data_IF_964361096798
#
_entry.id   IF_964361096798
#
_cell.length_a   1.000
_cell.length_b   1.000
_cell.length_c   1.000
_cell.angle_alpha   90.00
_cell.angle_beta   90.00
_cell.angle_gamma   90.00
#
_symmetry.space_group_name_H-M   'P 1'
#
loop_
_entity.id
_entity.type
_entity.pdbx_description
1 polymer ?
#
# COMPACT_ATOMS: atom_id res chain seq x y z
N UNK A 1 3.47 46.03 -55.31
CA UNK A 1 4.49 47.43 -54.61
C UNK A 1 4.48 47.12 -53.21
N UNK A 2 5.69 47.14 -53.64
CA UNK A 2 6.84 48.09 -52.95
C UNK A 2 7.47 47.08 -51.96
N UNK A 3 8.86 46.80 -52.70
CA UNK A 3 10.34 47.48 -52.50
C UNK A 3 10.65 47.81 -50.64
N UNK A 4 11.85 47.24 -50.50
CA UNK A 4 13.22 46.79 -51.07
C UNK A 4 14.13 47.33 -49.93
N UNK A 5 15.32 46.59 -48.95
CA UNK A 5 15.95 47.41 -48.83
C UNK A 5 17.16 46.22 -48.27
N UNK A 6 18.39 46.14 -49.11
CA UNK A 6 19.07 45.31 -48.68
C UNK A 6 20.20 46.09 -47.95
N UNK A 7 20.67 46.12 -47.10
CA UNK A 7 22.06 47.21 -46.48
C UNK A 7 22.97 46.49 -45.61
N UNK A 8 23.71 46.48 -47.23
CA UNK A 8 25.54 46.07 -47.36
C UNK A 8 25.99 46.79 -45.91
N UNK A 9 26.89 45.78 -44.98
CA UNK A 9 27.60 46.28 -44.26
C UNK A 9 28.91 45.78 -44.67
N UNK A 10 29.85 46.86 -44.97
CA UNK A 10 31.10 46.81 -45.35
C UNK A 10 32.01 45.90 -43.70
N UNK A 11 32.80 45.12 -44.20
CA UNK A 11 33.75 44.92 -43.09
C UNK A 11 34.86 46.18 -43.10
N UNK A 12 34.86 46.81 -41.77
CA UNK A 12 35.65 47.28 -40.83
C UNK A 12 37.27 46.70 -40.62
N UNK A 13 38.48 46.90 -41.35
CA UNK A 13 39.59 46.62 -41.14
C UNK A 13 40.25 47.18 -39.76
N UNK A 14 40.86 46.63 -38.68
CA UNK A 14 41.22 46.34 -37.39
C UNK A 14 42.92 47.73 -38.16
N UNK A 15 42.35 48.92 -37.40
CA UNK A 15 43.40 50.00 -37.35
C UNK A 15 44.37 49.59 -36.33
N UNK A 16 45.85 49.42 -36.78
CA UNK A 16 47.12 49.04 -35.74
C UNK A 16 47.00 50.06 -34.70
N UNK A 17 47.51 49.51 -33.08
CA UNK A 17 47.81 50.70 -32.12
C UNK A 17 48.99 51.33 -32.70
N UNK A 18 48.59 52.79 -32.74
CA UNK A 18 49.99 53.66 -32.25
C UNK A 18 50.83 53.53 -31.14
N UNK A 19 52.43 53.22 -31.10
CA UNK A 19 52.98 53.06 -30.14
C UNK A 19 53.01 54.30 -29.01
N UNK A 20 52.63 54.44 -27.77
CA UNK A 20 52.14 54.62 -26.36
C UNK A 20 53.49 55.30 -26.06
N UNK A 21 53.47 56.45 -26.06
CA UNK A 21 54.61 57.26 -24.92
C UNK A 21 54.86 56.51 -23.90
N UNK A 22 55.30 56.74 -23.55
CA UNK A 22 56.02 56.18 -21.72
C UNK A 22 55.59 56.98 -20.86
N UNK A 23 54.40 56.64 -20.29
CA UNK A 23 54.17 57.42 -19.23
C UNK A 23 55.05 57.70 -17.79
N UNK A 24 55.69 58.80 -17.77
CA UNK A 24 56.30 59.25 -16.58
C UNK A 24 55.21 58.76 -15.41
N UNK A 25 55.93 58.03 -13.69
CA UNK A 25 55.17 58.38 -13.00
C UNK A 25 54.86 59.25 -12.55
N UNK A 26 53.69 59.64 -11.64
CA UNK A 26 53.63 60.44 -10.80
C UNK A 26 53.61 60.36 -9.76
N UNK A 27 53.93 61.48 -9.38
CA UNK A 27 54.43 61.59 -7.57
C UNK A 27 53.09 60.29 -7.07
N UNK A 28 53.51 59.65 -5.64
CA UNK A 28 52.77 59.20 -4.68
C UNK A 28 51.41 59.49 -4.34
N UNK A 29 50.28 59.25 -4.54
CA UNK A 29 49.37 59.56 -4.59
C UNK A 29 49.25 59.54 -3.08
N UNK A 30 48.54 60.75 -2.07
CA UNK A 30 48.91 60.44 -0.70
C UNK A 30 47.28 59.21 -0.75
N UNK A 31 47.76 58.77 0.61
CA UNK A 31 46.74 57.35 0.84
C UNK A 31 45.28 58.49 1.64
N UNK A 32 43.83 58.39 0.71
CA UNK A 32 42.85 59.44 0.96
C UNK A 32 42.38 58.64 2.29
N UNK A 33 41.91 59.41 2.71
CA UNK A 33 40.74 59.43 4.53
C UNK A 33 40.39 58.21 4.53
N UNK A 34 40.45 57.56 5.41
CA UNK A 34 39.94 55.55 5.62
C UNK A 34 38.54 55.87 5.25
N UNK A 35 37.96 54.82 4.96
CA UNK A 35 36.76 55.16 4.50
C UNK A 35 35.70 54.54 5.63
N UNK A 36 34.59 55.41 5.65
CA UNK A 36 33.55 55.44 6.74
C UNK A 36 33.70 54.12 6.99
N UNK A 37 33.23 53.75 8.46
CA UNK A 37 32.79 52.26 8.58
C UNK A 37 31.97 51.56 7.95
N UNK A 38 31.63 50.84 7.19
CA UNK A 38 30.24 50.06 6.73
C UNK A 38 29.49 50.03 7.98
N UNK A 39 27.85 50.49 7.40
CA UNK A 39 27.07 50.42 8.53
C UNK A 39 26.86 49.20 8.69
N UNK A 40 27.44 48.38 10.02
CA UNK A 40 26.75 47.37 10.63
C UNK A 40 25.50 47.03 10.64
N UNK A 41 24.44 45.77 9.39
CA UNK A 41 23.43 45.43 9.57
C UNK A 41 22.98 45.76 10.73
N UNK A 42 22.36 46.37 11.24
CA UNK A 42 21.77 46.89 12.28
C UNK A 42 20.66 46.28 12.79
N UNK A 43 20.31 45.24 13.85
CA UNK A 43 18.86 45.34 14.20
C UNK A 43 19.44 43.70 14.86
N UNK A 44 20.43 43.63 15.69
CA UNK A 44 20.61 42.24 16.86
C UNK A 44 19.77 42.28 17.65
N UNK A 45 18.38 41.38 17.47
CA UNK A 45 17.56 40.62 18.30
C UNK A 45 18.58 39.75 18.47
N UNK A 46 18.21 39.17 19.97
CA UNK A 46 19.44 38.58 20.85
C UNK A 46 18.94 37.18 20.28
N UNK A 47 20.10 36.74 19.42
CA UNK A 47 20.13 35.31 18.33
C UNK A 47 19.29 34.40 19.68
N UNK A 48 19.65 34.63 20.43
CA UNK A 48 18.45 33.77 21.18
C UNK A 48 17.26 33.49 20.96
N UNK A 49 16.74 34.64 21.30
CA UNK A 49 15.37 35.36 21.21
C UNK A 49 14.75 34.78 19.69
N UNK A 50 15.54 35.18 18.50
CA UNK A 50 15.27 34.69 17.24
C UNK A 50 15.65 33.54 16.83
N UNK A 51 16.33 32.52 17.90
CA UNK A 51 16.41 31.21 17.24
C UNK A 51 15.33 30.63 18.18
N UNK A 52 14.73 30.64 19.20
CA UNK A 52 13.61 30.71 20.23
C UNK A 52 12.19 30.70 19.35
N UNK A 53 12.09 31.88 18.55
CA UNK A 53 10.72 32.56 18.26
C UNK A 53 10.88 31.82 16.94
N UNK A 54 11.86 31.05 16.06
CA UNK A 54 11.88 30.71 14.88
C UNK A 54 11.62 29.58 15.21
N UNK A 55 12.21 28.70 15.92
CA UNK A 55 12.11 27.24 16.86
C UNK A 55 10.38 27.03 17.39
N UNK A 56 9.83 28.08 17.93
CA UNK A 56 8.36 27.90 18.11
C UNK A 56 7.31 27.77 16.58
N UNK A 57 7.81 28.90 15.48
CA UNK A 57 7.15 29.25 14.65
C UNK A 57 7.27 27.63 13.28
N UNK A 58 8.50 27.24 13.53
CA UNK A 58 8.88 26.26 12.85
C UNK A 58 8.28 25.11 13.54
N UNK A 59 7.79 24.86 14.70
CA UNK A 59 7.09 23.79 14.79
C UNK A 59 5.40 23.94 15.39
N UNK A 60 5.45 25.12 15.52
CA UNK A 60 3.88 25.11 15.23
C UNK A 60 3.51 25.07 13.37
N UNK A 61 4.22 25.15 12.46
CA UNK A 61 4.09 25.48 11.46
C UNK A 61 4.34 23.27 10.99
N UNK A 62 5.06 22.79 11.68
CA UNK A 62 5.18 21.52 11.17
C UNK A 62 4.07 20.77 12.42
N UNK A 63 3.82 21.48 13.21
CA UNK A 63 2.23 20.74 13.86
C UNK A 63 0.57 21.11 12.93
N UNK A 64 0.62 22.25 12.32
CA UNK A 64 -0.50 21.82 11.69
C UNK A 64 -0.47 21.66 9.57
N UNK A 65 0.99 21.50 9.52
CA UNK A 65 1.60 20.64 8.51
C UNK A 65 0.97 19.25 8.61
N UNK A 66 1.25 18.83 9.69
CA UNK A 66 0.91 17.45 10.24
C UNK A 66 -0.48 17.32 10.11
N UNK A 67 -1.37 18.22 10.67
CA UNK A 67 -2.49 17.90 11.12
C UNK A 67 -3.86 17.87 9.65
N UNK A 68 -3.15 19.17 8.78
CA UNK A 68 -3.50 19.23 7.35
C UNK A 68 -3.32 17.46 6.44
N UNK A 69 -2.35 16.96 6.91
CA UNK A 69 -1.51 15.77 5.41
C UNK A 69 -2.09 14.10 6.26
N UNK A 70 -2.30 14.50 7.86
CA UNK A 70 -2.77 13.15 8.66
C UNK A 70 -3.70 12.25 8.21
N UNK A 71 -4.74 13.11 7.22
CA UNK A 71 -6.30 11.99 6.43
C UNK A 71 -5.82 11.74 5.69
N UNK A 72 -4.90 11.98 4.77
CA UNK A 72 -4.35 11.91 3.34
C UNK A 72 -3.15 10.55 3.62
N UNK A 73 -2.59 10.34 4.82
CA UNK A 73 -1.36 9.76 4.82
C UNK A 73 -1.45 8.74 5.08
N UNK A 74 -2.96 7.80 4.49
CA UNK A 74 -2.97 6.62 4.10
C UNK A 74 -3.43 6.48 2.73
N UNK A 75 -4.15 7.55 1.45
CA UNK A 75 -4.16 7.41 0.56
C UNK A 75 -2.69 7.86 -0.66
N UNK A 76 -1.87 8.89 0.15
CA UNK A 76 -0.95 8.94 -0.03
C UNK A 76 0.12 7.57 -0.01
N UNK A 77 -0.25 6.71 0.82
CA UNK A 77 0.52 5.32 1.39
C UNK A 77 0.09 4.44 0.19
N UNK A 78 -1.34 4.10 0.30
CA UNK A 78 -1.98 3.61 -1.29
C UNK A 78 -1.51 3.62 -2.55
N UNK A 79 -1.45 5.30 -2.41
CA UNK A 79 -0.99 5.52 -3.99
C UNK A 79 0.64 4.69 -3.98
N UNK A 80 1.53 4.91 -3.21
CA UNK A 80 3.03 4.95 -3.23
C UNK A 80 2.96 3.06 -3.61
N UNK A 81 2.26 2.26 -2.84
CA UNK A 81 1.69 0.84 -3.38
C UNK A 81 1.55 -0.12 -4.34
N UNK A 82 0.41 1.08 -5.09
CA UNK A 82 0.12 1.18 -6.45
C UNK A 82 1.16 1.62 -7.12
N UNK A 83 1.75 2.39 -7.11
CA UNK A 83 3.02 2.68 -7.71
C UNK A 83 4.18 1.67 -7.87
N UNK A 84 4.59 1.08 -7.08
CA UNK A 84 5.46 0.24 -6.68
C UNK A 84 4.95 -1.12 -7.69
N UNK A 85 3.58 -1.68 -7.17
CA UNK A 85 2.93 -2.47 -8.09
C UNK A 85 3.11 -2.38 -9.32
N UNK A 86 2.28 -1.24 -9.58
CA UNK A 86 1.86 -1.02 -11.16
C UNK A 86 3.30 -0.24 -12.17
N UNK A 87 4.64 -0.33 -11.25
CA UNK A 87 5.87 0.02 -12.08
C UNK A 87 5.93 -0.23 -13.44
N UNK A 88 5.96 -2.26 -13.23
CA UNK A 88 5.86 -2.40 -14.53
C UNK A 88 5.40 -2.79 -15.43
N UNK A 89 3.90 -2.28 -15.29
CA UNK A 89 2.89 -1.66 -16.26
C UNK A 89 3.18 -0.61 -16.97
N UNK A 90 3.32 0.64 -15.81
CA UNK A 90 3.37 1.72 -16.31
C UNK A 90 4.87 1.70 -17.43
N UNK A 91 6.08 1.26 -17.05
CA UNK A 91 7.74 1.07 -18.03
C UNK A 91 6.85 0.26 -19.41
N UNK A 92 5.91 -0.80 -19.49
CA UNK A 92 5.60 -1.35 -20.79
C UNK A 92 4.69 -0.11 -21.32
N UNK A 93 3.68 0.32 -20.68
CA UNK A 93 3.02 1.50 -21.53
C UNK A 93 3.98 2.42 -21.80
N UNK A 94 4.48 2.66 -21.44
CA UNK A 94 5.63 3.74 -21.51
C UNK A 94 6.51 3.74 -22.50
N UNK A 95 6.63 2.19 -23.23
CA UNK A 95 7.60 1.82 -23.92
C UNK A 95 6.88 1.83 -25.47
N UNK A 96 5.68 1.66 -25.04
CA UNK A 96 4.53 1.36 -26.51
C UNK A 96 3.95 2.94 -26.78
N UNK A 97 3.97 4.10 -26.02
CA UNK A 97 3.69 5.10 -26.14
C UNK A 97 4.66 6.25 -26.04
N UNK A 98 5.80 5.80 -27.29
CA UNK A 98 6.90 6.51 -27.74
C UNK A 98 7.78 7.01 -26.84
N UNK A 99 7.29 6.83 -25.14
CA UNK A 99 8.31 7.58 -24.06
C UNK A 99 7.50 8.67 -23.53
N UNK A 100 6.54 9.24 -24.03
CA UNK A 100 5.39 10.00 -23.55
C UNK A 100 5.03 9.61 -22.05
N UNK A 101 5.98 10.09 -20.91
CA UNK A 101 5.93 9.44 -19.71
C UNK A 101 4.07 10.19 -19.43
N UNK A 102 3.62 11.35 -19.31
CA UNK A 102 2.11 11.92 -18.78
C UNK A 102 1.22 10.59 -19.65
N UNK A 103 1.37 10.73 -21.10
CA UNK A 103 0.02 9.56 -21.47
C UNK A 103 0.35 8.58 -20.88
N UNK A 104 1.28 7.64 -20.55
CA UNK A 104 1.89 6.56 -19.78
C UNK A 104 1.21 6.28 -18.36
N UNK A 105 1.50 7.53 -18.05
CA UNK A 105 0.85 7.45 -16.35
C UNK A 105 -0.50 8.03 -16.76
N UNK A 106 -1.56 8.66 -17.53
CA UNK A 106 -2.84 8.75 -17.64
C UNK A 106 -3.62 6.95 -17.39
N UNK A 107 -2.97 6.34 -18.55
CA UNK A 107 -3.19 5.21 -19.16
C UNK A 107 -3.07 4.37 -18.52
N UNK A 108 -2.24 4.04 -17.25
CA UNK A 108 -1.78 3.46 -16.56
C UNK A 108 -2.76 3.59 -15.30
N UNK A 109 -2.99 5.08 -14.80
CA UNK A 109 -4.50 5.39 -13.88
C UNK A 109 -5.70 4.81 -14.46
N UNK A 110 -5.72 5.03 -15.84
CA UNK A 110 -7.24 4.62 -16.37
C UNK A 110 -7.26 3.42 -16.01
N UNK A 111 -6.55 2.47 -16.33
CA UNK A 111 -6.52 0.88 -16.25
C UNK A 111 -6.28 0.11 -15.11
N UNK A 112 -6.22 0.86 -14.31
CA UNK A 112 -5.53 0.59 -12.81
C UNK A 112 -7.38 0.69 -11.73
N UNK A 113 -7.92 2.27 -12.37
CA UNK A 113 -9.05 2.64 -11.99
C UNK A 113 -10.06 1.45 -12.60
N UNK A 114 -10.35 1.30 -14.12
CA UNK A 114 -11.07 0.16 -14.26
C UNK A 114 -11.32 -1.34 -13.62
N UNK A 115 -9.95 -1.67 -13.36
CA UNK A 115 -9.74 -2.77 -12.67
C UNK A 115 -10.02 -3.01 -10.97
N UNK A 116 -10.61 -1.75 -10.73
CA UNK A 116 -10.85 -1.88 -9.03
C UNK A 116 -12.39 -1.40 -9.02
N UNK A 117 -12.27 -0.59 -10.36
CA UNK A 117 -13.48 0.40 -10.51
C UNK A 117 -14.93 -1.11 -10.71
N UNK A 118 -14.69 -1.61 -11.85
CA UNK A 118 -15.44 -2.58 -12.89
C UNK A 118 -15.43 -4.09 -12.04
N UNK A 119 -14.55 -4.50 -10.86
CA UNK A 119 -15.21 -6.06 -10.25
C UNK A 119 -15.89 -5.44 -8.98
N UNK A 120 -15.38 -3.97 -8.51
CA UNK A 120 -16.33 -3.44 -7.41
C UNK A 120 -17.64 -3.52 -7.85
N UNK A 121 -17.59 -2.38 -8.55
CA UNK A 121 -18.97 -2.25 -9.29
C UNK A 121 -20.21 -3.56 -9.76
N UNK A 122 -19.47 -4.71 -10.28
CA UNK A 122 -20.11 -5.53 -10.10
C UNK A 122 -20.49 -6.28 -9.02
N UNK A 123 -19.62 -6.48 -8.07
CA UNK A 123 -19.62 -7.25 -6.50
C UNK A 123 -20.67 -6.34 -5.89
N UNK A 124 -20.89 -5.07 -5.77
CA UNK A 124 -21.80 -4.28 -4.83
C UNK A 124 -23.40 -4.12 -5.80
N UNK A 125 -23.73 -4.29 -7.06
CA UNK A 125 -24.65 -4.72 -7.58
C UNK A 125 -25.16 -6.11 -7.81
N UNK A 126 -24.48 -6.87 -7.58
CA UNK A 126 -24.60 -8.55 -7.00
C UNK A 126 -25.47 -8.90 -5.68
N UNK A 127 -24.51 -8.25 -4.60
CA UNK A 127 -24.56 -8.07 -3.28
C UNK A 127 -26.20 -7.44 -3.22
N UNK A 128 -26.19 -6.52 -3.73
CA UNK A 128 -27.45 -5.17 -3.60
C UNK A 128 -28.60 -6.11 -3.91
N UNK A 129 -28.73 -6.21 -5.38
CA UNK A 129 -29.91 -7.31 -5.99
C UNK A 129 -30.03 -8.70 -5.31
N UNK A 130 -29.39 -9.28 -4.71
CA UNK A 130 -29.45 -10.46 -3.83
C UNK A 130 -30.08 -10.09 -2.46
N UNK A 131 -29.45 -9.40 -1.86
CA UNK A 131 -30.61 -8.01 -0.25
C UNK A 131 -31.29 -7.99 -0.48
N UNK A 132 -31.72 -7.41 -1.87
CA UNK A 132 -33.46 -6.99 -2.00
C UNK A 132 -34.16 -7.84 -2.14
N UNK A 133 -33.46 -8.96 -3.48
CA UNK A 133 -34.43 -10.05 -3.51
C UNK A 133 -34.73 -11.07 -2.51
N UNK A 134 -33.42 -10.76 -1.20
CA UNK A 134 -34.01 -12.12 0.17
C UNK A 134 -34.55 -11.46 0.73
N UNK A 135 -34.66 -9.62 1.09
CA UNK A 135 -35.57 -9.13 2.02
C UNK A 135 -36.92 -8.84 1.42
N UNK A 136 -37.31 -9.34 -0.12
CA UNK A 136 -38.51 -9.29 -0.56
C UNK A 136 -39.17 -11.07 -0.15
N UNK A 137 -38.34 -11.99 0.02
CA UNK A 137 -38.62 -13.39 -0.23
C UNK A 137 -39.30 -13.28 1.24
N UNK A 138 -38.29 -12.93 2.71
CA UNK A 138 -38.71 -13.22 3.46
C UNK A 138 -39.91 -12.34 3.82
N UNK A 139 -40.21 -10.98 3.32
CA UNK A 139 -41.57 -10.49 3.94
C UNK A 139 -42.68 -10.58 3.13
N UNK A 140 -42.13 -11.64 2.02
CA UNK A 140 -43.54 -12.33 1.56
C UNK A 140 -43.75 -13.40 2.63
N UNK A 141 -42.58 -14.39 2.26
CA UNK A 141 -42.70 -15.69 3.39
C UNK A 141 -43.36 -15.17 4.59
N UNK A 142 -43.11 -14.29 5.39
CA UNK A 142 -43.86 -13.78 7.04
C UNK A 142 -44.89 -13.26 6.44
N UNK A 143 -45.55 -12.20 5.61
CA UNK A 143 -46.82 -12.22 5.19
C UNK A 143 -47.98 -13.46 4.76
N UNK A 144 -47.19 -14.33 3.75
CA UNK A 144 -48.04 -15.33 3.49
C UNK A 144 -48.18 -16.38 4.81
N UNK A 145 -47.58 -16.56 5.89
CA UNK A 145 -47.33 -17.47 6.85
C UNK A 145 -46.74 -18.56 6.76
N UNK A 146 -46.45 -19.23 5.74
CA UNK A 146 -45.68 -20.28 4.83
C UNK A 146 -44.75 -19.90 5.53
N UNK A 147 -43.81 -19.28 6.39
CA UNK A 147 -42.47 -19.55 6.74
C UNK A 147 -43.09 -20.01 8.84
N UNK A 148 -44.33 -19.33 8.92
CA UNK A 148 -44.76 -20.10 10.49
C UNK A 148 -45.18 -21.40 10.90
N UNK A 149 -45.35 -21.87 9.21
CA UNK A 149 -46.11 -23.12 8.90
C UNK A 149 -44.53 -23.97 9.09
N UNK A 150 -43.83 -23.74 7.77
CA UNK A 150 -42.52 -24.30 8.11
C UNK A 150 -41.97 -24.71 9.45
N UNK A 151 -41.62 -23.42 10.26
CA UNK A 151 -41.16 -23.17 11.24
C UNK A 151 -41.48 -24.28 12.42
N UNK A 152 -43.07 -24.08 12.39
CA UNK A 152 -43.50 -24.98 13.30
C UNK A 152 -43.37 -26.58 12.99
N UNK A 153 -43.67 -27.16 11.70
CA UNK A 153 -43.02 -28.39 11.32
C UNK A 153 -41.90 -28.40 11.63
N UNK A 154 -40.70 -28.01 11.13
CA UNK A 154 -39.43 -28.47 11.95
C UNK A 154 -39.49 -28.24 13.42
N UNK A 155 -40.19 -27.05 14.27
CA UNK A 155 -40.13 -27.04 15.31
C UNK A 155 -40.56 -28.23 16.36
N UNK A 156 -41.79 -29.27 15.74
CA UNK A 156 -42.28 -30.45 16.20
C UNK A 156 -41.65 -31.61 15.75
N UNK A 157 -41.20 -31.77 14.62
CA UNK A 157 -40.16 -32.61 14.16
C UNK A 157 -38.65 -32.09 15.30
N UNK A 158 -38.20 -31.12 15.86
CA UNK A 158 -37.44 -31.01 16.68
C UNK A 158 -37.55 -31.57 18.18
N UNK A 159 -38.83 -30.84 18.55
CA UNK A 159 -39.58 -31.38 20.01
C UNK A 159 -39.43 -33.11 20.24
N UNK A 160 -40.23 -33.87 18.89
CA UNK A 160 -40.00 -35.56 19.07
C UNK A 160 -38.59 -35.89 19.08
N UNK A 161 -37.76 -35.31 18.54
CA UNK A 161 -36.02 -35.55 18.57
C UNK A 161 -35.39 -35.37 20.02
N UNK A 162 -36.15 -34.60 20.25
CA UNK A 162 -35.84 -33.74 22.13
C UNK A 162 -35.96 -34.73 22.74
N UNK A 163 -37.49 -34.86 22.72
CA UNK A 163 -38.26 -36.44 23.65
C UNK A 163 -37.69 -37.59 23.59
N UNK A 164 -37.25 -37.92 22.53
CA UNK A 164 -36.97 -39.05 21.99
C UNK A 164 -35.06 -39.58 22.84
N UNK A 165 -34.82 -38.03 23.18
CA UNK A 165 -33.35 -37.63 23.88
C UNK A 165 -33.49 -38.02 25.35
N UNK A 166 -34.32 -38.17 25.56
CA UNK A 166 -35.16 -37.83 27.63
C UNK A 166 -34.43 -36.72 27.71
N UNK A 167 -34.01 -35.52 27.46
CA UNK A 167 -33.54 -33.48 27.82
C UNK A 167 -35.00 -33.40 28.43
N UNK A 168 -34.89 -32.78 29.95
CA UNK A 168 -35.50 -31.95 30.31
C UNK A 168 -35.91 -30.46 29.69
N UNK A 169 -36.89 -31.05 28.77
CA UNK A 169 -37.23 -29.30 28.06
C UNK A 169 -38.05 -28.53 29.42
N UNK A 170 -37.69 -27.03 29.37
CA UNK A 170 -38.38 -26.44 30.23
C UNK A 170 -39.66 -26.58 29.68
N UNK A 171 -40.85 -26.16 30.54
CA UNK A 171 -42.27 -26.62 29.82
C UNK A 171 -42.56 -25.18 29.70
N UNK A 172 -42.33 -24.23 29.74
CA UNK A 172 -42.42 -22.89 28.95
C UNK A 172 -42.75 -23.07 27.61
N UNK A 173 -44.11 -22.88 26.99
CA UNK A 173 -43.97 -22.56 25.43
C UNK A 173 -43.07 -21.75 25.02
N UNK A 174 -41.74 -22.20 24.29
CA UNK A 174 -40.99 -21.05 23.87
C UNK A 174 -41.41 -21.01 22.42
N UNK A 175 -41.83 -19.70 22.52
CA UNK A 175 -42.81 -19.22 20.78
C UNK A 175 -41.57 -18.54 20.23
N UNK A 176 -41.44 -20.38 19.75
CA UNK A 176 -40.21 -20.11 18.41
C UNK A 176 -40.60 -19.02 17.34
N UNK A 177 -41.98 -19.38 17.23
CA UNK A 177 -42.37 -18.33 16.10
C UNK A 177 -42.06 -17.23 16.04
N UNK A 178 -42.30 -16.37 17.13
CA UNK A 178 -42.10 -14.85 17.51
C UNK A 178 -40.58 -14.61 17.61
N UNK A 179 -39.83 -15.94 18.27
CA UNK A 179 -38.15 -15.50 18.34
C UNK A 179 -37.82 -15.54 16.45
N UNK A 180 -38.20 -16.24 15.45
CA UNK A 180 -37.86 -16.68 14.05
C UNK A 180 -38.40 -15.46 13.68
N UNK A 181 -39.67 -15.00 13.46
CA UNK A 181 -40.14 -13.41 13.00
C UNK A 181 -38.98 -12.49 13.85
N UNK A 182 -38.35 -12.42 14.80
CA UNK A 182 -38.28 -11.28 15.22
C UNK A 182 -36.07 -11.34 15.20
N UNK A 183 -35.81 -12.23 14.71
CA UNK A 183 -34.32 -12.50 14.26
C UNK A 183 -34.70 -11.89 12.56
N UNK A 184 -35.55 -12.92 11.56
CA UNK A 184 -35.67 -12.78 10.60
C UNK A 184 -36.26 -10.51 9.86
N UNK A 185 -36.68 -10.01 10.85
CA UNK A 185 -36.88 -8.80 10.72
C UNK A 185 -35.69 -7.87 11.23
N UNK A 186 -34.88 -8.57 12.16
CA UNK A 186 -33.99 -7.88 12.47
C UNK A 186 -32.87 -8.11 11.33
N UNK A 187 -32.70 -9.44 10.96
CA UNK A 187 -31.63 -9.73 9.72
C UNK A 187 -32.35 -9.04 7.79
N UNK A 188 -33.41 -8.72 8.07
CA UNK A 188 -34.08 -8.21 7.07
C UNK A 188 -33.29 -6.47 7.03
N UNK A 189 -33.90 -5.92 8.32
CA UNK A 189 -33.60 -4.82 8.88
C UNK A 189 -32.33 -4.77 8.71
N UNK A 190 -31.31 -5.05 9.13
CA UNK A 190 -29.73 -4.74 9.11
C UNK A 190 -29.25 -5.20 7.97
N UNK A 191 -29.69 -6.16 7.05
CA UNK A 191 -29.50 -5.99 5.20
C UNK A 191 -29.53 -4.83 4.62
N UNK A 192 -30.99 -4.47 5.02
CA UNK A 192 -31.86 -3.37 4.54
C UNK A 192 -30.91 -1.58 4.67
N UNK A 193 -30.24 -1.87 6.20
CA UNK A 193 -29.65 -0.49 6.27
C UNK A 193 -28.29 -0.44 5.86
N UNK A 194 -27.56 -1.89 6.12
CA UNK A 194 -26.30 -1.96 5.98
C UNK A 194 -25.98 -1.99 4.37
N UNK A 195 -27.01 -2.08 3.41
CA UNK A 195 -26.74 -2.03 2.09
C UNK A 195 -27.41 -0.45 1.73
N UNK A 196 -28.20 0.77 2.39
CA UNK A 196 -27.98 1.59 2.10
C UNK A 196 -26.81 2.29 2.54
N UNK A 197 -26.26 2.31 3.92
CA UNK A 197 -24.85 2.47 4.48
C UNK A 197 -23.71 2.30 3.25
N UNK A 198 -23.96 1.32 2.58
CA UNK A 198 -23.05 0.76 1.46
C UNK A 198 -22.88 1.68 0.50
N UNK A 199 -23.78 1.52 0.00
CA UNK A 199 -24.23 2.69 -1.08
C UNK A 199 -24.06 4.13 -0.77
N UNK A 200 -24.35 4.80 0.31
CA UNK A 200 -23.07 6.24 0.82
C UNK A 200 -22.12 6.07 0.79
N UNK A 201 -21.46 4.83 1.03
CA UNK A 201 -20.16 5.11 1.40
C UNK A 201 -19.31 4.97 -0.05
N UNK A 202 -19.96 4.84 -1.00
CA UNK A 202 -19.72 4.55 -2.58
C UNK A 202 -19.36 6.27 -2.53
N UNK A 203 -19.39 7.17 -2.24
CA UNK A 203 -19.30 8.84 -2.78
C UNK A 203 -17.58 9.18 -2.21
N UNK A 204 -17.76 8.58 -0.48
CA UNK A 204 -15.98 8.85 0.37
C UNK A 204 -15.05 7.83 -0.53
N UNK A 205 -15.61 6.71 -0.83
CA UNK A 205 -14.69 5.61 -1.79
C UNK A 205 -14.19 5.90 -2.95
N UNK A 206 -15.24 6.69 -3.85
CA UNK A 206 -14.50 7.43 -5.24
C UNK A 206 -13.85 8.86 -4.88
N UNK A 207 -13.89 9.62 -4.52
CA UNK A 207 -13.53 10.31 -3.67
C UNK A 207 -11.99 9.57 -2.97
N UNK A 208 -11.59 9.28 -2.04
CA UNK A 208 -10.09 8.04 -1.63
C UNK A 208 -9.59 7.98 -3.10
N UNK A 209 -10.81 6.91 -3.93
CA UNK A 209 -9.49 6.54 -5.03
C UNK A 209 -9.39 7.48 -6.20
N UNK A 210 -9.99 8.58 -6.32
CA UNK A 210 -10.06 9.77 -7.12
C UNK A 210 -8.56 10.54 -6.48
N UNK A 211 -8.32 10.40 -5.28
CA UNK A 211 -7.48 10.92 -4.63
C UNK A 211 -5.79 10.02 -5.01
N UNK A 212 -6.10 9.18 -4.41
CA UNK A 212 -5.15 7.57 -4.64
C UNK A 212 -4.81 8.26 -6.20
N UNK A 213 -5.36 7.64 -7.04
CA UNK A 213 -5.08 7.74 -8.23
C UNK A 213 -4.36 9.12 -8.85
N UNK A 214 -4.91 10.32 -8.59
CA UNK A 214 -4.08 11.46 -8.78
C UNK A 214 -2.51 11.54 -8.23
N UNK A 215 -2.69 11.09 -6.53
CA UNK A 215 -1.05 10.82 -5.95
C UNK A 215 -0.42 10.03 -6.93
N UNK A 216 -1.15 9.15 -7.33
CA UNK A 216 -0.21 8.49 -7.85
C UNK A 216 0.35 8.56 -9.36
N UNK A 217 -0.64 8.79 -9.92
CA UNK A 217 -0.42 9.72 -11.02
C UNK A 217 0.89 10.70 -11.37
N UNK A 218 0.90 11.39 -10.73
CA UNK A 218 2.32 12.28 -10.30
C UNK A 218 3.58 11.58 -9.45
N UNK A 219 3.43 10.40 -9.39
CA UNK A 219 4.06 9.38 -8.58
C UNK A 219 4.80 8.26 -9.95
N UNK A 220 3.90 8.10 -11.07
CA UNK A 220 4.47 7.36 -12.14
C UNK A 220 4.88 8.94 -12.81
N UNK A 221 4.79 9.80 -12.95
CA UNK A 221 5.57 10.91 -13.62
C UNK A 221 6.81 11.37 -12.92
N UNK A 222 6.93 11.44 -11.55
CA UNK A 222 8.16 11.94 -11.03
C UNK A 222 8.55 11.11 -9.49
N UNK A 223 8.17 10.02 -9.61
CA UNK A 223 8.04 9.09 -8.24
C UNK A 223 9.90 8.88 -8.31
N UNK A 224 10.71 8.47 -9.04
CA UNK A 224 12.02 8.39 -8.65
C UNK A 224 13.19 9.38 -8.86
N UNK A 225 12.50 10.60 -9.05
CA UNK A 225 12.88 12.21 -8.82
C UNK A 225 12.72 12.28 -7.01
N UNK A 226 11.35 12.11 -6.63
CA UNK A 226 10.66 12.17 -5.43
C UNK A 226 11.78 11.06 -4.28
N UNK A 227 11.68 10.19 -5.22
CA UNK A 227 12.34 9.49 -3.93
C UNK A 227 14.11 9.55 -3.40
N UNK A 228 14.71 10.23 -4.97
CA UNK A 228 15.64 10.25 -4.84
C UNK A 228 15.77 11.84 -4.09
N UNK A 229 15.03 12.67 -4.14
CA UNK A 229 14.99 13.86 -2.64
C UNK A 229 15.07 13.33 -1.32
N UNK A 230 13.90 12.19 -1.42
CA UNK A 230 13.86 11.77 -0.08
C UNK A 230 15.19 11.01 0.35
N UNK A 231 15.92 10.86 -0.32
CA UNK A 231 17.16 9.64 0.06
C UNK A 231 18.12 11.07 0.10
N UNK A 232 18.17 12.22 -0.61
CA UNK A 232 19.37 13.18 0.00
C UNK A 232 19.20 14.13 1.58
N UNK A 233 17.40 14.17 1.73
CA UNK A 233 17.30 14.29 2.76
C UNK A 233 17.66 13.47 4.13
N UNK A 234 17.70 12.36 3.93
CA UNK A 234 18.14 11.41 5.16
C UNK A 234 19.32 11.63 5.27
N UNK A 235 19.91 11.52 6.79
CA UNK A 235 21.30 11.57 7.14
C UNK A 235 22.28 10.05 7.34
N UNK A 236 21.23 9.19 6.79
CA UNK A 236 22.08 7.67 6.31
C UNK A 236 22.54 7.75 5.43
N UNK A 237 23.72 6.48 5.44
CA UNK A 237 24.61 6.19 4.46
C UNK A 237 23.73 6.10 2.64
N UNK A 238 24.42 6.01 1.79
CA UNK A 238 23.30 5.81 0.27
C UNK A 238 23.01 4.70 0.33
N UNK A 239 24.01 3.50 0.84
CA UNK A 239 23.78 2.15 0.61
C UNK A 239 22.62 1.88 1.72
N UNK A 240 22.63 2.46 3.22
CA UNK A 240 21.64 2.53 3.96
C UNK A 240 20.14 2.47 3.32
N UNK A 241 20.10 4.05 2.55
CA UNK A 241 18.67 4.92 2.17
C UNK A 241 18.10 3.36 0.57
N UNK A 242 19.09 2.70 -0.05
CA UNK A 242 19.15 1.71 -0.87
C UNK A 242 18.16 0.05 -0.54
N UNK A 243 18.80 -0.03 0.67
CA UNK A 243 18.52 -1.22 1.20
C UNK A 243 17.02 -0.63 1.81
N UNK A 244 16.69 0.21 2.60
CA UNK A 244 15.01 0.58 3.46
C UNK A 244 14.35 0.51 2.04
N UNK A 245 14.90 1.37 0.81
CA UNK A 245 14.17 1.48 -0.38
C UNK A 245 13.73 -0.17 -1.29
N UNK A 246 14.38 -0.95 -1.27
CA UNK A 246 14.64 -2.05 -1.98
C UNK A 246 13.96 -2.47 -0.83
N UNK A 247 13.68 -2.72 0.49
CA UNK A 247 13.11 -3.99 1.62
C UNK A 247 11.45 -3.22 1.64
N UNK A 248 11.17 -2.25 1.42
CA UNK A 248 9.52 -1.54 1.28
C UNK A 248 9.17 -2.17 -0.46
N UNK A 249 10.06 -1.95 -1.34
CA UNK A 249 9.52 -1.97 -2.48
C UNK A 249 8.92 -3.63 -2.63
N UNK A 250 10.06 -4.35 -1.89
CA UNK A 250 9.77 -6.32 -1.57
C UNK A 250 8.26 -6.35 -0.79
N UNK A 251 8.39 -5.83 0.59
CA UNK A 251 7.55 -6.33 1.02
C UNK A 251 5.71 -5.42 0.63
N UNK A 252 6.22 -4.60 0.03
CA UNK A 252 4.68 -4.06 -1.32
C UNK A 252 4.29 -5.33 -1.93
N UNK A 253 5.20 -5.71 -2.57
CA UNK A 253 5.01 -6.53 -3.75
C UNK A 253 4.83 -7.92 -3.32
N UNK A 254 5.22 -8.58 -2.08
CA UNK A 254 5.13 -9.80 -1.51
C UNK A 254 3.78 -9.51 -0.90
N UNK A 255 3.02 -9.24 -0.32
CA UNK A 255 1.55 -8.25 0.21
C UNK A 255 0.59 -8.17 -0.63
N UNK A 256 0.91 -7.77 -2.03
CA UNK A 256 -0.12 -7.90 -2.82
C UNK A 256 0.25 -9.39 -3.67
N UNK A 257 1.15 -9.55 -4.02
CA UNK A 257 1.39 -11.37 -4.82
C UNK A 257 0.85 -12.14 -4.06
N UNK A 258 0.50 -12.11 -2.74
CA UNK A 258 0.01 -13.32 -2.06
C UNK A 258 -1.04 -12.96 -1.33
N UNK A 259 -2.02 -11.85 -1.72
CA UNK A 259 -3.27 -11.46 -1.50
C UNK A 259 -4.19 -12.36 -3.02
N UNK A 260 -3.14 -12.15 -4.17
CA UNK A 260 -3.86 -12.52 -5.39
C UNK A 260 -3.89 -13.93 -5.49
N UNK A 261 -2.89 -14.16 -5.03
CA UNK A 261 -2.40 -16.17 -4.50
C UNK A 261 -3.53 -16.78 -4.09
N UNK A 262 -3.83 -16.19 -2.98
CA UNK A 262 -5.12 -16.42 -1.85
C UNK A 262 -6.11 -16.55 -2.44
N UNK A 263 -6.92 -14.94 -2.40
CA UNK A 263 -7.79 -14.60 -3.49
C UNK A 263 -8.17 -16.18 -4.14
N UNK A 264 -7.17 -16.17 -5.61
CA UNK A 264 -7.06 -17.51 -6.27
C UNK A 264 -7.60 -18.79 -5.50
N UNK A 265 -7.01 -18.96 -4.98
CA UNK A 265 -7.26 -20.28 -3.99
C UNK A 265 -8.83 -20.36 -3.23
N UNK A 266 -8.86 -19.23 -2.64
CA UNK A 266 -10.15 -18.95 -1.83
C UNK A 266 -11.34 -19.10 -3.10
N UNK A 267 -11.23 -18.51 -3.76
CA UNK A 267 -12.29 -19.02 -4.72
C UNK A 267 -12.37 -19.87 -5.57
N UNK A 268 -11.48 -20.71 -5.99
CA UNK A 268 -11.38 -21.81 -6.15
C UNK A 268 -11.86 -22.68 -5.39
N UNK A 269 -11.41 -23.10 -4.20
CA UNK A 269 -11.63 -23.40 -2.61
C UNK A 269 -13.24 -23.28 -2.62
N UNK A 270 -14.11 -22.58 -2.81
CA UNK A 270 -15.39 -22.06 -2.67
C UNK A 270 -15.82 -22.16 -3.39
N UNK A 271 -15.38 -22.51 -4.70
CA UNK A 271 -16.37 -22.84 -5.70
C UNK A 271 -16.75 -24.66 -5.63
N UNK A 272 -15.40 -24.81 -5.54
CA UNK A 272 -15.30 -26.59 -4.92
C UNK A 272 -16.63 -27.33 -3.74
N UNK A 273 -16.70 -25.95 -3.08
CA UNK A 273 -17.49 -26.05 -1.57
C UNK A 273 -18.88 -25.87 -2.12
N UNK A 274 -18.84 -24.74 -2.88
CA UNK A 274 -20.65 -24.46 -3.90
C UNK A 274 -20.88 -25.83 -4.29
N UNK A 275 -19.88 -26.63 -4.87
CA UNK A 275 -20.22 -28.08 -5.63
C UNK A 275 -20.60 -28.85 -4.66
N UNK A 276 -19.36 -28.68 -4.01
CA UNK A 276 -19.75 -30.24 -2.85
C UNK A 276 -21.54 -30.64 -2.16
N UNK A 277 -21.72 -28.57 -1.90
CA UNK A 277 -23.07 -28.90 -1.19
C UNK A 277 -24.28 -28.51 -1.77
N UNK A 278 -24.07 -28.47 -3.23
CA UNK A 278 -25.29 -28.07 -4.02
C UNK A 278 -25.78 -26.49 -4.03
N UNK A 279 -24.73 -25.41 -4.03
CA UNK A 279 -25.44 -24.37 -4.49
C UNK A 279 -25.44 -24.23 -5.72
N UNK A 280 -26.83 -23.40 -6.10
CA UNK A 280 -26.77 -23.24 -7.39
C UNK A 280 -25.47 -22.52 -8.48
N UNK A 281 -24.97 -22.73 -9.37
CA UNK A 281 -23.95 -22.11 -10.07
C UNK A 281 -22.54 -21.97 -9.91
N UNK A 282 -21.85 -23.33 -8.79
CA UNK A 282 -20.81 -23.02 -8.14
C UNK A 282 -19.62 -22.24 -8.59
N UNK A 283 -19.41 -22.23 -9.91
CA UNK A 283 -18.56 -22.09 -10.77
C UNK A 283 -18.43 -20.48 -10.95
N UNK A 284 -20.05 -19.75 -11.20
CA UNK A 284 -20.04 -18.07 -11.10
C UNK A 284 -19.51 -17.69 -9.54
N UNK A 285 -20.21 -18.41 -8.96
CA UNK A 285 -19.81 -17.67 -7.30
C UNK A 285 -18.37 -17.78 -7.15
N UNK A 286 -17.50 -19.05 -7.55
CA UNK A 286 -16.92 -19.33 -7.18
C UNK A 286 -15.58 -18.14 -7.47
N UNK A 287 -15.92 -17.97 -8.92
CA UNK A 287 -15.21 -17.06 -9.89
C UNK A 287 -15.48 -15.42 -9.13
N UNK A 288 -16.49 -15.29 -8.50
CA UNK A 288 -17.13 -13.72 -8.07
C UNK A 288 -15.91 -13.51 -6.44
N UNK A 289 -15.84 -14.64 -5.76
CA UNK A 289 -15.46 -14.68 -4.86
C UNK A 289 -14.07 -14.04 -5.15
N UNK A 290 -13.52 -14.61 -5.90
CA UNK A 290 -11.71 -14.55 -6.05
C UNK A 290 -11.63 -12.93 -5.76
N UNK A 291 -12.12 -11.59 -6.64
CA UNK A 291 -11.54 -10.51 -6.48
C UNK A 291 -13.01 -9.95 -5.26
N UNK A 292 -13.77 -10.76 -4.90
CA UNK A 292 -13.90 -10.32 -3.16
C UNK A 292 -12.87 -10.76 -2.06
N UNK A 293 -12.39 -11.77 -2.23
CA UNK A 293 -11.32 -12.17 -1.50
C UNK A 293 -10.16 -11.31 -1.36
N UNK A 294 -9.98 -10.52 -2.04
CA UNK A 294 -9.23 -9.49 -2.13
C UNK A 294 -8.96 -8.69 -0.80
N UNK A 295 -10.36 -8.27 -0.37
CA UNK A 295 -10.45 -7.74 1.00
C UNK A 295 -10.49 -8.92 2.13
N UNK A 296 -9.00 -8.17 3.07
CA UNK A 296 -9.26 -9.60 4.13
C UNK A 296 -10.74 -10.02 4.68
N UNK A 297 -11.15 -11.08 5.57
CA UNK A 297 -11.68 -11.53 6.09
C UNK A 297 -12.98 -11.46 6.07
N UNK A 298 -13.75 -10.40 5.44
CA UNK A 298 -14.77 -10.07 4.96
C UNK A 298 -14.99 -10.44 3.76
N UNK A 299 -13.90 -10.45 2.40
CA UNK A 299 -14.25 -10.21 0.98
C UNK A 299 -14.96 -11.61 0.52
N UNK A 300 -14.33 -12.84 1.01
CA UNK A 300 -14.96 -14.08 1.08
C UNK A 300 -16.42 -14.32 1.88
N UNK A 301 -16.30 -13.62 2.83
CA UNK A 301 -17.81 -14.26 3.43
C UNK A 301 -18.71 -13.67 2.86
N UNK A 302 -18.71 -12.30 2.24
CA UNK A 302 -19.65 -11.82 1.52
C UNK A 302 -20.47 -12.61 0.65
N UNK A 303 -19.32 -13.68 0.10
CA UNK A 303 -20.17 -14.35 -0.79
C UNK A 303 -20.72 -15.90 -0.10
N UNK A 304 -20.08 -16.05 0.59
CA UNK A 304 -20.56 -17.56 0.90
C UNK A 304 -21.59 -17.77 2.56
N UNK A 305 -20.97 -16.62 3.19
CA UNK A 305 -22.19 -16.72 4.20
C UNK A 305 -23.66 -16.56 3.47
N UNK A 306 -24.05 -15.65 2.81
CA UNK A 306 -25.66 -15.84 1.82
C UNK A 306 -25.89 -17.21 0.96
N UNK A 307 -24.82 -17.76 0.44
CA UNK A 307 -24.77 -19.21 0.63
C UNK A 307 -25.14 -20.19 1.18
N UNK A 308 -24.70 -20.50 2.05
CA UNK A 308 -24.97 -20.86 3.83
C UNK A 308 -26.59 -20.59 4.45
N UNK A 309 -26.81 -18.99 4.15
CA UNK A 309 -28.12 -18.79 4.32
C UNK A 309 -29.42 -19.33 3.62
N UNK A 310 -28.92 -19.35 2.18
CA UNK A 310 -29.97 -19.96 1.40
C UNK A 310 -29.98 -21.17 1.32
N UNK A 311 -28.90 -21.99 1.77
CA UNK A 311 -29.45 -23.68 2.11
C UNK A 311 -29.94 -23.59 3.03
N UNK A 312 -29.82 -22.97 3.96
CA UNK A 312 -30.75 -22.85 5.24
C UNK A 312 -32.51 -22.51 5.09
N UNK A 313 -32.49 -21.67 4.33
CA UNK A 313 -33.77 -21.67 4.01
C UNK A 313 -34.42 -22.37 3.11
N UNK A 314 -33.64 -22.75 2.08
CA UNK A 314 -33.78 -24.55 1.47
C UNK A 314 -34.38 -25.73 2.66
N UNK A 315 -34.41 -25.51 3.68
CA UNK A 315 -34.48 -26.94 4.65
C UNK A 315 -33.14 -27.83 4.47
N UNK A 316 -32.34 -27.79 3.85
CA UNK A 316 -30.97 -28.52 3.23
C UNK A 316 -30.23 -27.96 4.62
N UNK A 317 -30.46 -28.56 6.17
CA UNK A 317 -29.32 -27.70 7.20
C UNK A 317 -28.20 -28.67 7.17
N UNK A 318 -28.53 -30.14 6.98
CA UNK A 318 -26.69 -31.08 6.79
C UNK A 318 -26.10 -29.98 5.92
N UNK A 319 -26.28 -29.81 4.56
CA UNK A 319 -25.42 -29.19 3.84
C UNK A 319 -25.28 -27.82 4.04
N UNK A 320 -25.83 -26.80 4.65
CA UNK A 320 -26.10 -25.56 5.47
C UNK A 320 -24.81 -25.72 6.35
N UNK A 321 -24.86 -26.50 7.30
CA UNK A 321 -23.78 -26.71 8.35
C UNK A 321 -22.87 -27.11 7.61
N UNK A 322 -22.87 -28.42 6.80
CA UNK A 322 -21.54 -28.60 6.27
C UNK A 322 -20.60 -27.59 5.58
N UNK A 323 -21.39 -26.73 4.54
CA UNK A 323 -20.71 -25.09 3.81
C UNK A 323 -20.27 -24.20 5.20
N UNK A 324 -20.88 -24.09 5.81
CA UNK A 324 -20.04 -23.15 7.32
C UNK A 324 -19.16 -23.70 7.41
N UNK A 325 -18.80 -25.00 8.09
CA UNK A 325 -17.78 -25.78 8.55
C UNK A 325 -16.53 -25.61 7.78
N UNK A 326 -16.89 -25.87 6.24
CA UNK A 326 -16.34 -26.13 5.22
C UNK A 326 -15.55 -24.35 4.86
N UNK A 327 -16.34 -23.51 4.61
CA UNK A 327 -16.05 -22.03 4.38
C UNK A 327 -15.07 -21.54 5.67
N UNK A 328 -15.42 -22.05 6.94
CA UNK A 328 -14.97 -21.24 8.38
C UNK A 328 -13.60 -21.84 8.50
N UNK A 329 -13.58 -23.30 7.87
CA UNK A 329 -12.75 -24.26 8.66
C UNK A 329 -11.54 -23.30 7.56
N UNK A 330 -12.22 -24.35 6.73
CA UNK A 330 -10.79 -24.14 5.12
C UNK A 330 -10.78 -22.94 4.79
N UNK A 331 -11.83 -22.35 4.09
CA UNK A 331 -10.87 -20.81 3.79
C UNK A 331 -10.87 -19.93 5.14
N UNK A 332 -11.44 -20.15 5.89
CA UNK A 332 -10.58 -19.56 7.07
C UNK A 332 -9.04 -19.54 7.15
N UNK A 333 -9.05 -20.77 7.13
CA UNK A 333 -7.23 -20.82 7.36
C UNK A 333 -6.73 -20.41 5.98
N UNK A 334 -6.64 -20.91 5.23
CA UNK A 334 -6.24 -20.00 3.69
C UNK A 334 -5.65 -18.70 4.25
N UNK A 335 -6.52 -17.81 4.87
CA UNK A 335 -6.29 -16.40 4.92
C UNK A 335 -4.96 -15.99 5.98
N UNK A 336 -5.60 -16.85 6.94
CA UNK A 336 -4.75 -17.05 8.24
C UNK A 336 -3.33 -17.62 8.27
N UNK A 337 -3.22 -18.79 7.59
CA UNK A 337 -1.71 -19.28 7.54
C UNK A 337 -0.93 -19.19 6.44
N UNK A 338 -2.01 -19.50 4.69
CA UNK A 338 -0.66 -19.22 3.57
C UNK A 338 -0.48 -17.71 3.28
N UNK A 339 -0.92 -16.66 3.80
CA UNK A 339 -0.92 -15.72 3.78
C UNK A 339 0.93 -15.19 4.20
N UNK A 340 0.91 -15.02 5.72
CA UNK A 340 1.72 -14.84 6.37
C UNK A 340 3.21 -15.73 5.47
N UNK A 341 2.86 -16.87 5.10
CA UNK A 341 3.57 -17.98 5.15
C UNK A 341 4.64 -17.19 3.39
N UNK A 342 3.58 -16.67 2.29
CA UNK A 342 3.91 -15.79 0.91
C UNK A 342 4.35 -15.04 1.45
N UNK A 343 4.24 -13.96 2.11
CA UNK A 343 4.78 -12.50 2.59
C UNK A 343 5.75 -13.02 3.08
N UNK A 344 6.80 -13.83 3.34
CA UNK A 344 8.07 -14.46 3.67
C UNK A 344 8.84 -13.84 2.84
N UNK A 345 9.66 -11.91 3.04
CA UNK A 345 10.41 -11.47 2.52
C UNK A 345 11.90 -11.95 2.47
N UNK A 346 12.88 -11.71 2.09
CA UNK A 346 14.10 -12.36 1.23
C UNK A 346 14.70 -12.25 2.96
N UNK A 347 14.47 -11.78 4.00
CA UNK A 347 14.88 -11.68 5.45
C UNK A 347 14.08 -12.93 6.10
N UNK A 348 14.84 -13.48 6.96
CA UNK A 348 14.26 -14.68 8.11
C UNK A 348 13.16 -14.26 8.96
N UNK A 349 12.36 -13.43 8.24
CA UNK A 349 11.38 -12.64 9.40
C UNK A 349 10.43 -13.83 10.17
N UNK A 350 10.71 -13.97 11.44
CA UNK A 350 9.46 -14.75 11.88
C UNK A 350 8.16 -14.70 11.88
N UNK A 351 7.45 -15.87 11.33
CA UNK A 351 6.33 -15.47 10.56
C UNK A 351 5.04 -15.49 11.53
N UNK A 352 5.67 -15.27 13.43
CA UNK A 352 4.37 -15.05 14.18
C UNK A 352 4.95 -13.28 14.08
N UNK A 353 5.72 -12.65 13.92
CA UNK A 353 6.43 -11.15 13.79
C UNK A 353 5.20 -10.88 13.01
N UNK A 354 5.51 -11.48 11.53
CA UNK A 354 4.49 -11.00 10.47
C UNK A 354 2.62 -10.56 11.10
N UNK A 355 2.46 -12.15 11.33
CA UNK A 355 1.30 -11.85 12.12
C UNK A 355 0.91 -11.31 13.05
N UNK A 356 1.66 -10.63 13.95
CA UNK A 356 0.78 -9.91 15.07
C UNK A 356 1.02 -8.57 14.09
N UNK A 357 1.98 -8.15 13.14
CA UNK A 357 1.81 -7.05 12.36
C UNK A 357 0.66 -7.22 11.41
N UNK A 358 -0.06 -7.97 11.17
CA UNK A 358 -0.93 -7.92 10.30
C UNK A 358 -1.97 -7.40 11.44
N UNK A 359 -2.13 -8.41 12.31
CA UNK A 359 -3.41 -8.39 13.58
C UNK A 359 -3.33 -6.83 14.08
N UNK A 360 -2.21 -6.51 14.79
CA UNK A 360 -1.75 -5.00 15.25
C UNK A 360 -2.53 -3.90 14.01
N UNK A 361 -1.98 -4.26 12.78
CA UNK A 361 -1.87 -3.07 11.68
C UNK A 361 -3.77 -3.33 11.31
N UNK A 362 -4.48 -4.42 11.19
CA UNK A 362 -5.81 -4.43 10.77
C UNK A 362 -6.52 -3.33 12.40
N UNK A 363 -6.14 -4.21 13.16
CA UNK A 363 -6.77 -3.27 14.69
C UNK A 363 -6.57 -1.84 15.00
N UNK A 364 -5.71 -0.92 14.50
CA UNK A 364 -5.19 0.11 14.78
C UNK A 364 -5.50 0.96 13.08
N UNK A 365 -5.36 0.28 12.35
CA UNK A 365 -5.71 1.00 10.99
C UNK A 365 -6.77 0.56 10.13
N UNK A 366 -7.49 -0.45 11.02
CA UNK A 366 -8.83 -1.24 10.19
C UNK A 366 -7.99 -1.96 8.98
N UNK A 367 -9.01 -2.39 8.05
CA UNK A 367 -8.70 -3.29 6.38
C UNK A 367 -7.24 -2.36 6.27
N UNK A 368 -6.90 -1.11 5.88
CA UNK A 368 -5.86 -1.28 5.13
C UNK A 368 -4.91 -1.08 6.31
N UNK A 369 -4.50 -1.51 7.06
CA UNK A 369 -3.62 -2.12 8.30
C UNK A 369 -2.96 -3.79 7.92
N UNK A 370 -3.95 -3.98 7.32
CA UNK A 370 -3.13 -5.51 6.90
C UNK A 370 -1.82 -5.04 6.05
N UNK A 371 -1.83 -4.21 5.34
CA UNK A 371 -0.80 -3.83 3.94
C UNK A 371 0.40 -3.13 4.74
N UNK A 372 -0.20 -2.28 5.85
CA UNK A 372 0.43 -1.09 6.22
C UNK A 372 1.53 -1.51 7.63
N UNK A 373 0.71 -3.10 8.32
CA UNK A 373 1.14 -3.95 9.43
C UNK A 373 2.75 -3.99 9.30
N UNK A 374 3.10 -5.13 8.02
CA UNK A 374 4.37 -5.94 7.53
C UNK A 374 5.16 -4.69 7.07
N UNK A 375 4.29 -3.35 6.66
CA UNK A 375 5.40 -2.54 5.94
C UNK A 375 5.32 -1.92 7.09
N UNK A 376 5.12 -1.57 8.32
CA UNK A 376 5.81 -0.86 9.11
C UNK A 376 7.04 -1.55 10.16
N UNK A 377 6.48 -3.22 10.03
CA UNK A 377 7.47 -3.94 10.62
C UNK A 377 8.69 -4.20 9.46
N UNK A 378 8.24 -3.89 8.68
CA UNK A 378 9.73 -4.22 7.63
C UNK A 378 10.77 -3.06 7.61
N UNK A 379 10.28 -1.75 7.88
CA UNK A 379 11.02 -0.32 8.40
C UNK A 379 11.26 -0.84 9.56
N UNK A 380 10.98 -1.31 10.66
CA UNK A 380 11.50 -1.23 11.88
C UNK A 380 12.62 -1.97 11.99
N UNK A 381 12.46 -2.90 11.43
CA UNK A 381 13.74 -4.41 11.10
C UNK A 381 14.89 -4.23 10.01
N UNK A 382 14.18 -3.15 9.34
CA UNK A 382 16.05 -2.55 8.41
C UNK A 382 16.12 -1.41 9.24
N UNK A 383 15.69 -0.49 10.34
CA UNK A 383 16.05 0.62 11.13
C UNK A 383 17.02 -0.20 11.96
N UNK A 384 16.88 -0.79 13.29
CA UNK A 384 17.10 -1.79 13.72
C UNK A 384 18.57 -2.04 13.15
N UNK A 385 18.30 -3.01 12.15
CA UNK A 385 19.51 -3.20 11.10
C UNK A 385 20.67 -2.96 10.93
N UNK A 386 20.30 -1.35 11.03
CA UNK A 386 21.36 -0.51 10.18
C UNK A 386 21.85 0.19 11.61
N UNK A 387 20.85 0.52 12.66
CA UNK A 387 21.63 1.09 13.71
C UNK A 387 22.57 -0.41 14.54
N UNK A 388 22.52 -1.40 14.29
CA UNK A 388 22.86 -2.43 15.19
C UNK A 388 24.41 -2.61 14.34
N UNK A 389 24.13 -2.23 12.73
CA UNK A 389 25.80 -2.50 12.18
C UNK A 389 26.40 -0.91 12.03
N UNK A 390 25.54 0.15 12.39
CA UNK A 390 25.90 1.61 12.68
C UNK A 390 26.47 2.09 13.72
N UNK A 391 25.87 1.43 14.98
CA UNK A 391 26.22 1.67 16.19
C UNK A 391 26.84 0.82 17.11
N UNK A 392 26.69 -0.59 17.46
CA UNK A 392 26.70 -1.52 17.98
C UNK A 392 28.34 -2.50 17.44
N UNK A 393 28.34 -2.50 16.42
CA UNK A 393 29.70 -3.18 15.05
C UNK A 393 30.53 -1.60 14.91
N UNK A 394 31.34 -1.31 15.69
CA UNK A 394 32.59 -0.34 15.36
C UNK A 394 33.50 -0.62 14.75
N UNK A 395 33.15 -0.07 13.08
CA UNK A 395 34.28 -0.67 12.41
C UNK A 395 35.45 -1.34 12.73
N UNK A 396 35.37 -2.73 12.76
CA UNK A 396 36.41 -3.94 12.75
C UNK A 396 37.18 -3.59 11.09
N UNK A 397 36.23 -3.00 10.19
CA UNK A 397 36.75 -2.74 8.39
C UNK A 397 37.57 -1.75 8.04
N UNK A 398 38.00 -0.84 9.01
CA UNK A 398 39.06 0.19 8.77
C UNK A 398 40.73 -0.28 9.52
N UNK A 399 40.57 -1.67 9.35
CA UNK A 399 42.03 -2.17 9.59
C UNK A 399 42.51 -1.77 7.82
N UNK A 400 43.86 -0.69 7.94
CA UNK A 400 44.64 -0.39 6.38
C UNK A 400 44.53 -1.92 6.36
N UNK A 401 44.63 -1.83 4.99
CA UNK A 401 45.17 -3.06 3.71
C UNK A 401 46.61 -3.64 5.11
N UNK A 402 47.16 -4.74 4.88
CA UNK A 402 48.31 -4.72 5.42
C UNK A 402 49.32 -4.41 3.72
N UNK A 403 49.99 -3.79 3.94
CA UNK A 403 50.95 -2.88 3.29
C UNK A 403 51.63 -4.29 2.37
N UNK A 404 51.22 -5.07 1.96
CA UNK A 404 51.97 -5.82 1.33
C UNK A 404 53.04 -5.43 0.79
N UNK A 405 54.14 -6.15 1.84
CA UNK A 405 55.53 -5.80 2.08
C UNK A 405 56.28 -5.80 0.93
N UNK A 406 56.61 -4.62 -0.52
CA UNK A 406 57.66 -5.26 -1.50
C UNK A 406 57.94 -6.57 -1.20
N UNK A 407 58.13 -7.18 -2.59
CA UNK A 407 59.05 -8.28 -2.14
C UNK A 407 60.38 -8.27 -2.85
N UNK A 408 60.97 -8.42 -1.49
CA UNK A 408 62.72 -8.18 -0.76
C UNK A 408 63.59 -8.18 -2.26
N UNK A 409 63.75 -7.71 -3.31
CA UNK A 409 64.85 -7.76 -4.25
C UNK A 409 65.92 -9.09 -3.96
N UNK A 410 65.21 -9.68 -4.78
CA UNK A 410 66.28 -11.00 -4.77
C UNK A 410 67.69 -10.53 -5.18
N UNK A 411 68.85 -10.37 -4.50
CA UNK A 411 70.40 -10.10 -4.84
C UNK A 411 70.77 -11.07 -5.99
N UNK A 412 70.76 -10.65 -6.87
CA UNK A 412 71.26 -11.90 -8.05
C UNK A 412 72.40 -12.03 -7.44
N UNK A 413 73.02 -13.31 -7.97
CA UNK A 413 73.92 -13.76 -7.60
C UNK A 413 75.15 -13.19 -8.39
N UNK A 414 76.23 -12.24 -8.25
CA UNK A 414 77.51 -12.20 -8.41
C UNK A 414 78.07 -13.33 -9.61
N UNK A 415 78.39 -13.41 -10.72
CA UNK A 415 79.54 -14.09 -11.70
C UNK A 415 80.49 -13.95 -11.23
N UNK A 416 81.03 -15.10 -11.21
CA UNK A 416 82.67 -15.51 -11.28
C UNK A 416 83.62 -14.63 -11.63
N UNK A 417 84.87 -14.23 -11.17
CA UNK A 417 85.98 -13.59 -11.73
C UNK A 417 86.18 -14.54 -12.63
N UNK A 418 86.77 -14.93 -14.22
CA UNK A 418 87.83 -15.92 -14.43
C UNK A 418 89.01 -15.69 -14.43
N UNK A 419 89.65 -16.50 -14.15
CA UNK A 419 90.96 -15.86 -14.15
C UNK A 419 91.40 -16.51 -15.51
N UNK A 420 91.97 -15.29 -16.12
CA UNK A 420 93.13 -15.77 -17.19
C UNK A 420 94.56 -16.00 -17.48
N UNK A 421 95.27 -16.38 -18.66
CA UNK A 421 95.81 -16.87 -18.23
C UNK A 421 97.63 -16.09 -17.86
#
# INVERSE_FOLDING_TARGET
>A
MEEGMTGDREPVEPKDPTPSEPVTPGPPEEPGPPCPPCPEPGVGFPTQFARLFFGVVTLLVLYYSYKIIKPYLIDIFLALVIFFTAKPLFEALNRVLFGKRSLASIVTCLILALLIIIPLVTLVSIVASQALEFSSQISQGLQSGKLGQWVNTKADLLKAYLMHLKLPLPSKEIQLEGLVQSVLSKVSTFIYNNAINFLSGFTSFFLDLSLILFVAFFLFLQGDAFISEIKKLSPLAPADNEMIVSEMEATIKATLWSTVVVAFIQGSLGGVGFLIFGVPQPAFWGTIMIPASVIPVVGAAIIWVPAVVYLFLQGVWAKAVGLLIFCGVVIGSVDNLLKPMLMRGTRSTPTVLVLLAILGGISYFGMIGFILGPFILSLLLSLLSIYETAILVPSRSQAPAPVLAEPSEEKQPIPPEGDGP
#
